data_IF_971475409600
#
_entry.id   IF_971475409600
#
_cell.length_a   1.000
_cell.length_b   1.000
_cell.length_c   1.000
_cell.angle_alpha   90.00
_cell.angle_beta   90.00
_cell.angle_gamma   90.00
#
_symmetry.space_group_name_H-M   'P 1'
#
loop_
_entity.id
_entity.type
_entity.pdbx_description
1 polymer ?
#
# COMPACT_ATOMS: atom_id res chain seq x y z
N UNK A 1 12.00 -21.79 -13.15
CA UNK A 1 11.07 -20.77 -13.03
C UNK A 1 11.48 -19.36 -12.53
N UNK A 2 11.08 -18.46 -12.72
CA UNK A 2 11.67 -17.17 -11.88
C UNK A 2 10.50 -17.04 -10.59
N UNK A 3 10.95 -16.97 -9.48
CA UNK A 3 10.43 -17.16 -8.38
C UNK A 3 10.19 -15.75 -8.45
N UNK A 4 8.53 -15.82 -7.64
CA UNK A 4 8.03 -14.52 -7.89
C UNK A 4 6.89 -14.39 -6.34
N UNK A 5 7.29 -13.37 -5.23
CA UNK A 5 7.02 -13.40 -4.09
C UNK A 5 6.34 -12.45 -3.89
N UNK A 6 4.75 -12.52 -3.57
CA UNK A 6 4.23 -11.01 -3.39
C UNK A 6 3.55 -11.31 -2.22
N UNK A 7 4.07 -9.55 -0.97
CA UNK A 7 4.03 -9.64 -0.25
C UNK A 7 2.53 -8.22 0.16
N UNK A 8 1.95 -9.04 0.94
CA UNK A 8 0.72 -7.97 1.06
C UNK A 8 0.85 -7.29 2.47
N UNK A 9 0.88 -5.69 2.03
CA UNK A 9 0.60 -4.89 3.26
C UNK A 9 -0.46 -4.37 3.73
N UNK A 10 -0.48 -3.49 4.82
CA UNK A 10 -1.40 -3.01 5.23
C UNK A 10 -1.33 -1.29 5.27
N UNK A 11 -1.43 -0.14 4.64
CA UNK A 11 -0.80 0.58 3.77
C UNK A 11 -0.81 2.05 5.33
N UNK A 12 0.35 2.59 6.01
CA UNK A 12 0.07 3.23 7.05
C UNK A 12 0.59 2.67 8.05
N UNK A 13 0.54 1.03 8.22
CA UNK A 13 1.06 0.16 9.37
C UNK A 13 3.20 0.94 9.88
N UNK A 14 2.96 1.04 11.23
CA UNK A 14 3.98 2.04 11.84
C UNK A 14 4.79 1.14 11.87
N UNK A 15 4.68 -0.51 12.02
CA UNK A 15 5.80 -1.28 12.13
C UNK A 15 6.36 -1.91 10.47
N UNK A 16 5.65 -1.47 9.71
CA UNK A 16 5.71 -1.71 7.82
C UNK A 16 7.15 -1.21 7.45
N UNK A 17 7.98 -0.22 7.81
CA UNK A 17 9.22 -0.24 7.03
C UNK A 17 10.43 -1.57 7.37
N UNK A 18 10.17 -1.68 9.26
CA UNK A 18 10.87 -2.66 9.63
C UNK A 18 10.50 -4.13 9.36
N UNK A 19 9.04 -4.73 9.15
CA UNK A 19 8.98 -5.48 8.47
C UNK A 19 9.23 -6.04 6.89
N UNK A 20 8.96 -4.58 6.30
CA UNK A 20 9.79 -5.00 4.93
C UNK A 20 11.16 -5.18 4.77
N UNK A 21 12.29 -4.12 5.49
CA UNK A 21 13.42 -4.83 5.67
C UNK A 21 13.82 -6.15 6.27
N UNK A 22 12.80 -6.94 7.14
CA UNK A 22 13.28 -8.03 7.44
C UNK A 22 12.72 -9.09 6.60
N UNK A 23 11.53 -9.00 5.66
CA UNK A 23 11.37 -9.64 4.46
C UNK A 23 11.88 -9.53 3.64
N UNK A 24 12.45 -8.55 3.03
CA UNK A 24 14.00 -8.49 1.93
C UNK A 24 15.22 -8.88 2.40
N UNK A 25 15.70 -8.94 3.85
CA UNK A 25 16.78 -9.82 4.14
C UNK A 25 16.41 -11.51 4.51
N UNK A 26 14.97 -11.78 4.59
CA UNK A 26 14.48 -13.25 4.17
C UNK A 26 14.49 -13.67 2.76
N UNK A 27 14.16 -12.65 1.81
CA UNK A 27 13.85 -13.25 0.74
C UNK A 27 15.43 -12.58 -0.33
N UNK A 28 16.46 -11.85 -0.05
CA UNK A 28 17.53 -11.41 -0.47
C UNK A 28 16.86 -11.41 -2.25
N UNK A 29 15.98 -10.49 -2.60
CA UNK A 29 15.54 -10.17 -4.00
C UNK A 29 16.89 -9.91 -5.33
N UNK A 30 16.65 -10.38 -5.86
CA UNK A 30 17.93 -9.85 -7.40
C UNK A 30 16.80 -8.55 -7.63
N UNK A 31 15.85 -8.46 -8.01
CA UNK A 31 14.69 -7.63 -8.13
C UNK A 31 13.48 -6.25 -7.06
N UNK A 32 13.37 -6.08 -6.52
CA UNK A 32 12.19 -5.24 -5.67
C UNK A 32 11.00 -4.59 -6.58
N UNK A 33 10.08 -4.76 -6.37
CA UNK A 33 8.98 -4.17 -6.85
C UNK A 33 7.82 -3.63 -6.07
N UNK A 34 7.41 -2.24 -5.82
CA UNK A 34 6.50 -1.90 -4.99
C UNK A 34 5.23 -1.21 -5.90
N UNK A 35 4.14 -1.26 -5.16
CA UNK A 35 2.84 -1.23 -5.73
C UNK A 35 2.98 0.87 -5.67
N UNK A 36 3.35 1.15 -5.86
CA UNK A 36 3.12 2.72 -6.41
C UNK A 36 3.23 3.08 -7.68
N UNK A 37 3.27 4.50 -8.08
CA UNK A 37 3.21 4.74 -9.57
C UNK A 37 4.46 5.59 -9.62
N UNK A 38 5.35 5.81 -10.01
CA UNK A 38 6.27 6.91 -10.55
C UNK A 38 6.11 8.39 -10.44
N UNK A 39 4.46 8.85 -11.28
CA UNK A 39 3.82 10.12 -11.02
C UNK A 39 3.58 10.05 -9.47
N UNK A 40 2.95 9.03 -8.32
CA UNK A 40 2.88 9.49 -6.91
C UNK A 40 4.16 9.80 -6.31
N UNK A 41 5.10 8.97 -6.70
CA UNK A 41 6.67 9.86 -5.75
C UNK A 41 7.04 11.18 -6.48
N UNK A 42 6.85 11.11 -7.35
CA UNK A 42 7.19 12.24 -7.75
C UNK A 42 6.43 13.64 -7.25
N UNK A 43 5.28 13.71 -7.43
CA UNK A 43 3.63 14.38 -6.66
C UNK A 43 4.68 14.33 -5.34
N UNK A 44 4.62 13.60 -4.54
CA UNK A 44 4.27 13.33 -3.58
C UNK A 44 6.04 14.41 -2.40
N UNK A 45 7.03 13.84 -3.82
CA UNK A 45 8.35 15.18 -3.55
C UNK A 45 7.88 16.41 -3.65
N UNK A 46 7.72 17.15 -4.84
CA UNK A 46 6.97 18.27 -5.18
C UNK A 46 6.35 18.38 -4.11
N UNK A 47 4.81 18.23 -4.16
CA UNK A 47 3.63 18.55 -2.94
C UNK A 47 3.82 18.46 -1.61
N UNK A 48 4.60 17.17 -1.12
CA UNK A 48 4.72 17.02 0.26
C UNK A 48 4.72 17.92 1.41
N UNK A 49 5.77 18.94 1.30
CA UNK A 49 5.94 19.97 2.11
C UNK A 49 4.79 20.60 2.42
N UNK A 50 4.10 20.99 1.50
CA UNK A 50 2.54 22.06 1.37
C UNK A 50 1.90 21.35 2.05
N UNK A 51 1.21 19.89 1.74
CA UNK A 51 0.49 18.98 2.23
C UNK A 51 0.32 18.96 4.09
N UNK A 52 2.29 18.92 4.63
CA UNK A 52 2.58 18.60 5.85
C UNK A 52 2.10 20.13 6.21
N UNK A 53 2.53 21.42 6.01
CA UNK A 53 2.47 22.49 5.96
C UNK A 53 0.79 22.99 6.23
N UNK A 54 -0.22 22.60 5.63
CA UNK A 54 -1.87 22.77 5.93
C UNK A 54 -1.91 21.96 6.89
N UNK A 55 -1.80 20.43 7.28
CA UNK A 55 -2.11 19.58 8.35
C UNK A 55 -1.57 20.36 9.49
N UNK A 56 -0.29 20.57 9.74
CA UNK A 56 -0.04 20.99 11.11
C UNK A 56 -0.73 22.30 11.32
N UNK A 57 -0.83 23.39 10.27
CA UNK A 57 -1.88 24.10 10.50
C UNK A 57 -2.90 24.13 10.95
N UNK A 58 -3.55 23.29 10.35
CA UNK A 58 -5.04 22.99 11.47
C UNK A 58 -4.92 22.20 11.99
N UNK A 59 -4.14 21.19 12.34
CA UNK A 59 -3.83 20.46 13.85
C UNK A 59 -3.64 21.39 15.06
N UNK A 60 -2.85 22.68 14.94
CA UNK A 60 -2.83 23.82 16.02
C UNK A 60 -3.84 24.34 16.15
N UNK A 61 -5.03 24.29 15.67
CA UNK A 61 -6.04 25.22 15.87
C UNK A 61 -7.29 24.49 16.37
N UNK A 62 -7.00 22.71 16.72
CA UNK A 62 -7.47 21.89 16.87
C UNK A 62 -7.62 21.71 18.74
N UNK A 63 -7.99 20.94 19.42
CA UNK A 63 -8.48 21.01 21.11
C UNK A 63 -7.25 20.01 21.05
N UNK A 64 -6.00 19.88 22.43
CA UNK A 64 -5.26 19.64 23.02
C UNK A 64 -5.40 17.95 22.46
N UNK A 65 -4.70 16.92 22.30
CA UNK A 65 -5.05 15.82 22.00
C UNK A 65 -5.48 14.92 20.95
N UNK A 66 -6.13 16.05 19.98
CA UNK A 66 -6.41 15.52 18.63
C UNK A 66 -5.55 14.84 17.74
N UNK A 67 -4.08 15.24 17.91
CA UNK A 67 -3.42 14.70 17.11
C UNK A 67 -3.05 13.57 17.18
N UNK A 68 -3.42 12.92 18.63
CA UNK A 68 -3.29 11.44 18.68
C UNK A 68 -4.62 10.30 18.34
N UNK A 69 -5.81 11.22 18.19
CA UNK A 69 -6.77 10.67 17.31
C UNK A 69 -6.52 9.61 15.81
N UNK A 70 -7.12 8.63 15.94
CA UNK A 70 -6.60 7.24 14.79
C UNK A 70 -6.86 8.02 13.46
N UNK A 71 -7.77 8.60 12.96
CA UNK A 71 -8.28 9.17 11.68
C UNK A 71 -7.47 10.05 11.37
N UNK A 72 -6.47 11.32 12.55
CA UNK A 72 -5.86 12.34 12.22
C UNK A 72 -4.30 11.38 11.89
N UNK A 73 -3.79 10.59 12.79
CA UNK A 73 -3.01 9.92 12.67
C UNK A 73 -2.57 9.17 11.34
N UNK A 74 -3.88 8.48 10.61
CA UNK A 74 -4.07 7.26 9.68
C UNK A 74 -3.65 8.63 8.23
N UNK A 75 -4.22 10.09 9.01
CA UNK A 75 -4.47 10.88 7.17
C UNK A 75 -2.53 11.68 7.48
N UNK A 76 -1.82 11.78 8.87
CA UNK A 76 -0.66 12.01 8.83
C UNK A 76 0.30 10.95 8.15
N UNK A 77 -0.14 9.33 8.11
CA UNK A 77 0.50 8.05 7.91
C UNK A 77 0.65 8.67 6.33
N UNK A 78 -0.38 8.86 5.48
CA UNK A 78 -1.08 8.79 4.11
C UNK A 78 -0.57 9.98 3.74
N UNK A 79 0.20 11.05 4.02
CA UNK A 79 0.80 12.19 3.87
C UNK A 79 2.03 11.90 3.78
N UNK A 80 2.89 11.14 4.52
CA UNK A 80 4.05 10.71 4.59
C UNK A 80 4.56 9.80 3.12
N UNK A 81 6.04 10.02 3.15
CA UNK A 81 6.41 8.84 2.55
C UNK A 81 6.00 7.69 2.80
N UNK A 82 5.55 6.91 1.49
CA UNK A 82 4.82 5.23 1.83
C UNK A 82 6.26 4.80 2.48
N UNK A 83 5.92 3.50 3.41
CA UNK A 83 6.61 3.27 4.32
C UNK A 83 7.57 2.07 2.88
N UNK A 84 6.48 1.41 2.39
CA UNK A 84 7.35 0.15 1.21
C UNK A 84 7.82 0.91 0.61
N UNK A 85 7.91 1.89 -0.30
CA UNK A 85 8.79 2.79 -1.07
C UNK A 85 10.30 3.00 -0.18
N UNK A 86 10.00 3.32 0.94
CA UNK A 86 11.11 3.79 1.66
C UNK A 86 12.26 2.75 2.09
N UNK A 87 11.70 1.73 2.39
CA UNK A 87 12.45 0.77 3.03
C UNK A 87 13.35 0.23 2.01
N UNK A 88 12.65 -0.14 0.71
CA UNK A 88 12.95 -0.53 -0.46
C UNK A 88 14.14 0.11 -1.08
N UNK A 89 13.97 1.66 -0.96
CA UNK A 89 15.14 2.16 -1.49
C UNK A 89 16.18 2.84 -0.95
N UNK A 90 16.00 2.03 1.05
CA UNK A 90 17.15 2.63 1.52
C UNK A 90 17.82 0.83 1.26
N UNK A 91 17.05 0.19 1.46
CA UNK A 91 17.73 -1.58 0.99
C UNK A 91 18.60 -1.90 -0.28
N UNK A 92 18.05 -1.20 -1.55
CA UNK A 92 18.68 -1.35 -2.58
C UNK A 92 19.89 -0.30 -2.80
N UNK A 93 20.44 0.74 -1.73
CA UNK A 93 21.26 1.28 -1.42
C UNK A 93 22.51 0.79 -0.60
N UNK A 94 21.78 -0.06 0.36
CA UNK A 94 23.05 -1.21 0.96
C UNK A 94 23.23 -2.48 0.03
N UNK A 95 22.98 -2.74 -0.90
CA UNK A 95 22.93 -3.95 -1.90
C UNK A 95 22.66 -3.79 -2.91
N UNK A 96 23.17 -3.25 -3.72
CA UNK A 96 23.08 -2.50 -5.22
C UNK A 96 22.26 -3.36 -6.26
N UNK A 97 21.02 -3.82 -5.65
CA UNK A 97 20.11 -4.18 -6.47
C UNK A 97 18.61 -3.14 -7.23
N UNK A 98 18.40 -3.79 -8.42
CA UNK A 98 17.41 -2.63 -9.03
C UNK A 98 16.10 -2.60 -7.60
N UNK A 99 15.08 -1.71 -8.15
CA UNK A 99 13.33 -1.56 -7.79
C UNK A 99 12.53 -0.89 -8.28
N UNK A 100 11.75 -0.84 -9.13
CA UNK A 100 10.94 -0.61 -9.67
C UNK A 100 9.38 -0.43 -9.10
N UNK A 101 8.70 0.93 -8.94
CA UNK A 101 7.50 1.21 -8.91
C UNK A 101 6.29 0.99 -10.19
N UNK A 102 5.58 -0.13 -10.03
CA UNK A 102 5.09 -0.38 -11.06
C UNK A 102 3.44 -0.33 -11.15
N UNK A 103 3.15 0.62 -10.22
CA UNK A 103 1.39 0.88 -10.54
C UNK A 103 1.19 1.87 -11.71
N UNK A 104 0.33 1.92 -11.87
CA UNK A 104 -0.69 3.10 -12.89
C UNK A 104 -0.96 4.45 -11.91
N UNK A 105 -0.70 5.40 -12.80
CA UNK A 105 -0.23 6.82 -12.45
C UNK A 105 -1.93 7.45 -12.42
N UNK A 106 -2.99 7.06 -12.79
CA UNK A 106 -4.45 7.46 -12.99
C UNK A 106 -4.95 7.76 -12.05
N UNK A 107 -5.04 6.74 -10.84
CA UNK A 107 -6.20 7.17 -9.77
C UNK A 107 -5.25 8.16 -9.11
N UNK A 108 -3.73 8.52 -8.99
CA UNK A 108 -2.92 8.76 -7.97
C UNK A 108 -3.01 10.24 -8.53
N UNK A 109 -3.15 10.68 -9.67
CA UNK A 109 -3.18 12.08 -10.43
C UNK A 109 -4.66 12.27 -10.17
N UNK A 110 -5.56 11.85 -10.24
CA UNK A 110 -7.08 12.46 -10.06
C UNK A 110 -7.16 12.69 -7.83
N UNK A 111 -6.32 11.46 -7.12
CA UNK A 111 -6.37 11.85 -5.78
C UNK A 111 -5.57 12.60 -4.97
N UNK A 112 -4.29 12.60 -5.89
CA UNK A 112 -3.26 13.46 -4.63
C UNK A 112 -3.42 15.08 -5.26
N UNK A 113 -4.14 15.79 -6.30
CA UNK A 113 -4.63 16.67 -6.58
C UNK A 113 -5.09 17.26 -5.54
N UNK A 114 -6.55 16.57 -4.96
CA UNK A 114 -7.52 17.07 -4.04
C UNK A 114 -6.89 17.08 -2.38
N UNK A 115 -5.87 16.58 -2.28
CA UNK A 115 -5.26 16.61 -0.85
C UNK A 115 -5.26 17.84 -0.19
N UNK A 116 -4.90 19.14 -1.39
CA UNK A 116 -5.05 20.50 -0.36
C UNK A 116 -6.59 20.91 -0.86
N UNK A 117 -7.11 20.83 -1.63
CA UNK A 117 -8.72 21.50 -1.54
C UNK A 117 -10.13 20.91 -1.25
N UNK A 118 -9.62 19.13 -0.62
CA UNK A 118 -10.50 18.84 -0.18
C UNK A 118 -10.02 17.96 1.28
N UNK A 119 -9.28 17.00 1.20
CA UNK A 119 -8.74 15.74 2.40
C UNK A 119 -7.95 16.66 3.53
N UNK A 120 -7.17 17.94 3.16
CA UNK A 120 -6.58 18.33 4.56
C UNK A 120 -7.75 20.03 4.77
N UNK A 121 -8.33 20.47 4.21
CA UNK A 121 -9.32 21.46 4.27
C UNK A 121 -9.57 21.43 6.31
N UNK A 122 -9.71 22.60 6.64
CA UNK A 122 -10.25 22.54 8.37
C UNK A 122 -10.98 21.72 8.15
N UNK A 123 -12.49 22.16 7.62
CA UNK A 123 -13.81 21.33 7.38
C UNK A 123 -13.45 19.53 7.81
N UNK A 124 -12.46 19.14 6.81
CA UNK A 124 -12.54 17.85 6.76
C UNK A 124 -11.99 17.36 7.79
N UNK A 125 -10.41 17.96 8.32
CA UNK A 125 -9.67 17.59 9.26
C UNK A 125 -10.68 17.66 10.72
N UNK A 126 -11.41 18.88 11.32
CA UNK A 126 -12.20 18.41 11.91
C UNK A 126 -13.41 17.65 12.00
N UNK A 127 -14.15 17.31 11.09
CA UNK A 127 -14.72 16.46 11.17
C UNK A 127 -14.49 14.70 10.81
N UNK A 128 -13.24 14.44 11.05
CA UNK A 128 -11.94 13.34 11.38
C UNK A 128 -12.21 13.42 13.05
N UNK A 129 -12.74 13.91 13.77
CA UNK A 129 -12.90 14.48 15.02
C UNK A 129 -13.82 13.75 15.55
N UNK A 130 -14.94 13.66 14.35
CA UNK A 130 -16.49 13.23 14.93
C UNK A 130 -16.15 11.43 14.97
N UNK A 131 -15.37 11.25 14.01
CA UNK A 131 -15.75 9.79 13.89
C UNK A 131 -15.16 8.84 15.09
N UNK A 132 -15.64 7.46 15.30
CA UNK A 132 -14.73 6.63 16.34
C UNK A 132 -13.14 6.93 16.29
N UNK A 133 -12.80 7.05 17.88
CA UNK A 133 -11.29 6.97 17.97
C UNK A 133 -10.89 5.24 17.95
N UNK A 134 -9.84 5.28 17.98
CA UNK A 134 -9.22 3.95 18.88
C UNK A 134 -7.66 3.57 18.97
N UNK A 135 -7.15 2.54 19.14
CA UNK A 135 -5.68 2.30 18.59
C UNK A 135 -5.08 1.81 17.59
N UNK A 136 -4.25 2.61 16.65
CA UNK A 136 -3.73 2.52 15.29
C UNK A 136 -3.11 1.22 15.28
N UNK A 137 -2.42 0.07 16.65
CA UNK A 137 -1.90 -1.07 16.52
C UNK A 137 -3.12 -1.95 16.23
N UNK A 138 -3.78 -2.08 16.99
CA UNK A 138 -5.47 -2.72 17.32
C UNK A 138 -6.16 -2.62 15.48
N UNK A 139 -6.09 -1.40 15.00
CA UNK A 139 -6.82 -1.22 13.83
C UNK A 139 -5.51 -1.50 12.62
N UNK A 140 -4.54 -2.04 12.86
CA UNK A 140 -3.47 -2.70 11.50
C UNK A 140 -3.32 -4.13 12.39
N UNK A 141 -3.51 -4.42 13.09
CA UNK A 141 -3.95 -5.89 14.26
C UNK A 141 -4.88 -6.80 13.14
N UNK A 142 -6.41 -5.71 13.19
CA UNK A 142 -7.75 -6.20 12.33
C UNK A 142 -7.44 -6.18 11.09
N UNK A 143 -6.87 -5.19 10.39
CA UNK A 143 -6.69 -5.08 9.04
C UNK A 143 -5.72 -6.44 8.66
N UNK A 144 -4.48 -7.03 9.11
CA UNK A 144 -4.05 -8.13 9.18
C UNK A 144 -4.96 -9.95 9.11
N UNK A 145 -6.04 -9.36 10.85
CA UNK A 145 -6.58 -10.54 10.77
C UNK A 145 -7.23 -11.04 9.42
N UNK A 146 -8.13 -9.45 8.91
CA UNK A 146 -8.76 -9.69 7.83
C UNK A 146 -8.06 -10.33 6.38
N UNK A 147 -7.26 -9.69 6.44
CA UNK A 147 -5.94 -10.45 5.32
C UNK A 147 -5.67 -11.88 5.48
N UNK A 148 -5.65 -12.72 6.56
CA UNK A 148 -5.19 -13.86 6.61
C UNK A 148 -7.14 -14.64 6.25
N UNK A 149 -7.96 -14.22 7.01
CA UNK A 149 -9.20 -14.88 6.98
C UNK A 149 -9.89 -14.56 5.50
N UNK A 150 -9.61 -13.60 4.49
CA UNK A 150 -9.71 -13.58 3.27
C UNK A 150 -8.72 -14.64 2.11
N UNK A 151 -7.60 -14.77 2.43
CA UNK A 151 -6.71 -15.77 2.12
C UNK A 151 -6.86 -17.34 2.48
N UNK A 152 -7.15 -17.55 3.69
CA UNK A 152 -7.58 -18.72 3.65
C UNK A 152 -9.08 -19.67 3.72
N UNK A 153 -9.88 -18.10 3.59
CA UNK A 153 -11.75 -18.60 3.14
C UNK A 153 -12.30 -17.66 1.98
N UNK A 154 -11.13 -17.53 0.82
CA UNK A 154 -11.82 -16.55 -0.44
C UNK A 154 -12.98 -16.71 -0.65
N UNK A 155 -14.00 -17.90 -0.85
CA UNK A 155 -15.40 -17.89 -1.10
C UNK A 155 -16.34 -17.13 -0.32
N UNK A 156 -15.77 -16.75 1.39
CA UNK A 156 -16.59 -16.41 2.49
C UNK A 156 -16.47 -14.77 2.43
N UNK A 157 -15.08 -14.38 1.71
CA UNK A 157 -15.03 -12.77 0.88
C UNK A 157 -15.64 -12.33 -0.47
N UNK A 158 -15.70 -13.30 -1.61
CA UNK A 158 -16.01 -13.48 -2.81
C UNK A 158 -16.91 -11.93 -2.55
N UNK A 159 -18.09 -12.32 -1.68
CA UNK A 159 -19.34 -11.37 -1.81
C UNK A 159 -19.24 -10.25 -1.14
N UNK A 160 -18.28 -10.20 0.34
CA UNK A 160 -17.91 -8.37 0.60
C UNK A 160 -17.11 -7.61 -0.32
N UNK A 161 -16.03 -8.44 -1.20
CA UNK A 161 -15.25 -7.51 -2.53
C UNK A 161 -15.90 -7.60 -3.34
N UNK A 162 -17.45 -7.83 -3.93
CA UNK A 162 -17.87 -7.59 -5.04
C UNK A 162 -18.59 -5.91 -4.91
N UNK A 163 -18.87 -5.59 -3.60
CA UNK A 163 -19.70 -3.86 -3.32
C UNK A 163 -18.24 -3.20 -3.46
N UNK A 164 -17.28 -3.52 -2.54
CA UNK A 164 -16.34 -2.39 -2.23
C UNK A 164 -14.85 -2.37 -3.47
N UNK A 165 -15.08 -3.40 -4.45
CA UNK A 165 -14.03 -3.63 -5.26
C UNK A 165 -13.93 -3.44 -6.70
N UNK A 166 -14.87 -3.47 -7.51
CA UNK A 166 -15.37 -3.49 -8.81
C UNK A 166 -15.37 -1.92 -9.07
N UNK A 167 -14.38 -1.93 -9.36
CA UNK A 167 -14.48 0.07 -10.30
C UNK A 167 -13.54 -0.96 -11.18
N UNK A 168 -14.07 -0.31 -12.52
CA UNK A 168 -13.46 -1.18 -13.96
C UNK A 168 -11.99 -0.59 -13.70
N UNK A 169 -11.64 0.78 -13.17
CA UNK A 169 -10.57 1.80 -12.77
C UNK A 169 -9.31 -0.14 -12.53
N UNK A 170 -9.53 -0.68 -10.97
CA UNK A 170 -9.02 -1.57 -10.52
C UNK A 170 -8.53 -2.56 -10.92
N UNK A 171 -9.66 -3.27 -11.64
CA UNK A 171 -9.38 -4.36 -12.43
C UNK A 171 -8.54 -3.86 -13.41
N UNK A 172 -8.14 -2.97 -14.47
CA UNK A 172 -7.16 -2.46 -15.06
C UNK A 172 -5.93 -2.23 -14.81
N UNK A 173 -6.40 -2.12 -13.42
CA UNK A 173 -4.81 -1.67 -12.42
C UNK A 173 -3.86 -3.00 -12.22
N UNK A 174 -4.83 -4.13 -11.74
CA UNK A 174 -4.25 -5.29 -11.76
C UNK A 174 -3.74 -5.66 -12.84
N UNK A 175 -4.09 -5.69 -13.97
CA UNK A 175 -3.77 -6.25 -14.90
C UNK A 175 -2.65 -6.11 -15.56
N UNK A 176 -2.49 -4.42 -15.40
CA UNK A 176 -1.35 -3.91 -16.09
C UNK A 176 -0.38 -4.17 -15.43
N UNK A 177 -0.30 -3.86 -13.79
CA UNK A 177 0.93 -4.65 -12.83
C UNK A 177 1.03 -5.98 -13.04
N UNK A 178 0.39 -7.35 -13.05
CA UNK A 178 0.77 -8.56 -13.90
C UNK A 178 1.57 -8.47 -15.14
N UNK A 179 1.32 -7.70 -15.94
CA UNK A 179 2.00 -7.41 -17.70
C UNK A 179 3.51 -7.18 -17.02
N UNK A 180 3.80 -6.30 -16.17
CA UNK A 180 4.89 -5.63 -15.80
C UNK A 180 5.36 -6.72 -14.86
N UNK A 181 5.24 -7.58 -14.27
CA UNK A 181 5.52 -7.67 -13.14
C UNK A 181 6.02 -9.51 -14.42
N UNK A 182 5.06 -9.76 -15.07
CA UNK A 182 5.59 -10.93 -15.87
C UNK A 182 6.92 -10.31 -17.08
N UNK A 183 7.13 -9.69 -17.54
CA UNK A 183 7.96 -9.11 -18.23
C UNK A 183 9.26 -9.15 -17.19
N UNK A 184 9.33 -8.69 -16.29
CA UNK A 184 10.49 -8.56 -15.31
C UNK A 184 11.00 -10.05 -14.61
N UNK A 185 10.15 -11.02 -14.87
CA UNK A 185 10.07 -12.08 -14.35
C UNK A 185 10.91 -13.12 -15.46
N UNK A 186 11.01 -12.13 -16.17
CA UNK A 186 11.84 -13.10 -17.82
C UNK A 186 13.60 -12.55 -17.60
N UNK A 187 13.48 -11.38 -16.83
CA UNK A 187 14.82 -11.37 -16.69
C UNK A 187 16.07 -10.75 -15.67
N UNK A 188 14.71 -11.29 -13.73
CA UNK A 188 15.03 -11.15 -12.61
C UNK A 188 13.86 -12.71 -11.96
N UNK A 189 15.17 -12.96 -10.81
CA UNK A 189 15.06 -14.05 -9.90
C UNK A 189 15.35 -13.71 -8.54
N UNK A 190 15.31 -14.07 -7.34
CA UNK A 190 13.47 -13.57 -7.02
C UNK A 190 13.18 -12.47 -7.38
N UNK A 191 11.87 -12.02 -7.52
CA UNK A 191 11.59 -10.67 -7.07
C UNK A 191 10.52 -11.18 -6.18
N UNK A 192 10.52 -9.63 -5.33
CA UNK A 192 9.36 -9.69 -4.29
C UNK A 192 9.17 -8.09 -4.71
N UNK A 193 7.36 -8.48 -4.77
CA UNK A 193 6.67 -7.45 -4.94
C UNK A 193 5.95 -6.89 -3.42
N UNK A 194 6.18 -5.53 -3.24
CA UNK A 194 5.10 -5.11 -2.12
C UNK A 194 3.96 -4.63 -2.42
N UNK A 195 2.95 -4.96 -1.77
CA UNK A 195 1.53 -3.96 -2.02
C UNK A 195 0.50 -4.11 -1.34
N UNK A 196 -0.57 -3.98 -1.32
CA UNK A 196 -1.64 -4.19 -0.32
C UNK A 196 -2.42 -5.41 -0.19
N UNK A 197 -2.54 -6.04 0.62
CA UNK A 197 -2.71 -7.14 0.86
C UNK A 197 -3.79 -8.14 -0.04
N UNK A 198 -4.63 -7.19 0.06
CA UNK A 198 -6.08 -7.05 -1.27
C UNK A 198 -5.01 -7.53 -2.96
N UNK A 199 -4.47 -7.48 -3.03
CA UNK A 199 -3.52 -8.01 -4.32
C UNK A 199 -3.26 -9.53 -4.80
N UNK A 200 -3.15 -10.32 -3.20
CA UNK A 200 -2.97 -11.82 -2.96
C UNK A 200 -4.08 -12.47 -3.42
N UNK A 201 -5.37 -12.03 -3.35
CA UNK A 201 -6.78 -12.71 -2.99
C UNK A 201 -6.72 -13.58 -4.36
N UNK A 202 -7.05 -14.49 -4.24
CA UNK A 202 -7.58 -15.67 -5.40
C UNK A 202 -9.17 -16.20 -5.61
N UNK A 203 -9.94 -16.38 -6.42
CA UNK A 203 -11.21 -16.94 -6.52
C UNK A 203 -12.23 -16.11 -5.69
N UNK A 204 -12.04 -14.73 -5.55
CA UNK A 204 -13.30 -13.61 -5.09
C UNK A 204 -13.97 -13.39 -5.92
N UNK A 205 -13.66 -13.33 -7.26
CA UNK A 205 -15.04 -12.29 -8.18
C UNK A 205 -13.81 -11.48 -9.19
N UNK A 206 -13.81 -10.47 -8.52
CA UNK A 206 -12.69 -10.01 -9.60
C UNK A 206 -11.48 -10.60 -9.85
N UNK A 207 -10.40 -10.36 -10.59
CA UNK A 207 -9.16 -11.17 -11.16
C UNK A 207 -8.25 -9.61 -10.18
N UNK A 208 -7.99 -10.22 -9.17
CA UNK A 208 -6.89 -9.73 -8.56
C UNK A 208 -5.43 -10.02 -9.11
N UNK A 209 -4.12 -9.24 -8.60
CA UNK A 209 -2.48 -9.17 -9.16
C UNK A 209 -2.42 -10.58 -9.02
N UNK A 210 -2.75 -11.37 -8.03
CA UNK A 210 -2.35 -12.62 -7.65
C UNK A 210 -2.85 -13.90 -9.01
N UNK A 211 -4.20 -13.68 -8.77
CA UNK A 211 -5.10 -14.16 -9.90
C UNK A 211 -4.26 -13.92 -11.28
N UNK A 212 -3.84 -12.63 -11.74
CA UNK A 212 -3.49 -12.48 -12.69
C UNK A 212 -1.81 -13.29 -12.74
N UNK A 213 -1.58 -13.82 -11.88
CA UNK A 213 0.04 -14.17 -11.98
C UNK A 213 -0.05 -15.61 -11.74
N UNK A 214 -1.04 -16.29 -11.48
CA UNK A 214 -1.24 -17.99 -11.14
C UNK A 214 -0.35 -18.92 -11.85
N UNK A 215 -0.03 -18.71 -13.50
CA UNK A 215 0.42 -19.34 -14.13
C UNK A 215 2.46 -19.41 -13.55
N UNK A 216 2.42 -17.99 -13.10
CA UNK A 216 3.94 -18.51 -12.30
C UNK A 216 3.96 -18.56 -11.06
N UNK A 217 3.41 -19.14 -10.78
CA UNK A 217 2.78 -19.81 -9.38
C UNK A 217 3.26 -19.01 -7.98
N UNK A 218 2.97 -17.57 -7.76
CA UNK A 218 3.80 -16.73 -7.07
C UNK A 218 3.04 -17.16 -5.83
N UNK A 219 4.53 -17.34 -4.65
CA UNK A 219 4.02 -17.49 -3.19
C UNK A 219 3.57 -16.26 -2.89
N UNK A 220 2.97 -16.20 -1.81
CA UNK A 220 2.01 -14.87 -1.19
C UNK A 220 2.23 -15.25 0.16
N UNK A 221 2.62 -13.73 1.08
CA UNK A 221 2.90 -13.91 2.22
C UNK A 221 2.41 -12.07 2.50
N UNK A 222 1.87 -12.36 3.91
CA UNK A 222 1.90 -11.21 4.55
C UNK A 222 2.25 -10.25 5.04
N UNK A 223 2.67 -9.08 5.36
CA UNK A 223 4.01 -8.48 5.84
C UNK A 223 4.27 -8.63 7.34
N UNK A 224 3.04 -8.83 7.74
CA UNK A 224 2.66 -9.17 9.37
C UNK A 224 3.26 -10.05 10.19
N UNK A 225 4.48 -10.87 9.04
CA UNK A 225 4.82 -12.85 9.07
C UNK A 225 6.27 -12.67 9.34
N UNK A 226 6.74 -11.09 9.41
CA UNK A 226 8.33 -10.68 9.73
C UNK A 226 8.27 -9.59 10.47
#
# INVERSE_FOLDING_TARGET
MAELILVGTVHGDPQGYQRVWKCLECWRPSLITVEISQFSLRYRQRHGPAWRRQFQRTIKQMPPGARQHLALRRIEAQLAWPFEAQATQDYVQQHDIGWRAIDTGRLSRNQLRRYLSELLTPKNLHNLLLTEDGDWGQYIGAEYHQARLALAHPQRFALQCRYLWISEPMLRRDRIMARRLRALAQVASPIVHLGGWTHLLTDVGPTTLAQHLVDLKPQRWLLDQF
#
